data_IF_339263614270
#
_entry.id   IF_339263614270
#
_cell.length_a   1.000
_cell.length_b   1.000
_cell.length_c   1.000
_cell.angle_alpha   90.00
_cell.angle_beta   90.00
_cell.angle_gamma   90.00
#
_symmetry.space_group_name_H-M   'P 1'
#
loop_
_entity.id
_entity.type
_entity.pdbx_description
1 polymer ?
#
# COMPACT_ATOMS: atom_id res chain seq x y z
N UNK A 1 -2.54 -21.53 7.40
CA UNK A 1 -3.44 -21.29 7.41
C UNK A 1 -4.34 -21.92 7.62
N UNK A 2 -5.01 -23.02 7.08
CA UNK A 2 -5.84 -24.34 7.51
C UNK A 2 -5.01 -25.17 8.32
N UNK A 3 -3.91 -25.50 8.64
CA UNK A 3 -3.23 -26.34 9.58
C UNK A 3 -2.71 -25.35 10.57
N UNK A 4 -2.45 -24.40 10.63
CA UNK A 4 -2.03 -23.43 12.00
C UNK A 4 -2.80 -22.85 12.01
N UNK A 5 -3.47 -22.19 11.71
CA UNK A 5 -4.60 -21.03 11.85
C UNK A 5 -5.85 -21.35 12.14
N UNK A 6 -6.24 -23.13 11.72
CA UNK A 6 -7.85 -23.41 11.32
C UNK A 6 -8.40 -22.53 10.64
N UNK A 7 -8.48 -21.69 10.10
CA UNK A 7 -9.01 -20.76 9.18
C UNK A 7 -9.65 -21.60 7.97
N UNK A 8 -10.72 -21.51 7.47
CA UNK A 8 -10.93 -21.83 6.06
C UNK A 8 -11.02 -20.89 5.53
N UNK A 9 -10.75 -21.23 3.73
CA UNK A 9 -10.45 -20.26 2.82
C UNK A 9 -11.82 -20.84 2.09
N UNK A 10 -12.44 -19.62 1.39
CA UNK A 10 -14.08 -19.94 0.80
C UNK A 10 -13.96 -19.57 -0.98
N UNK A 11 -12.82 -19.04 -1.05
CA UNK A 11 -12.34 -18.45 -2.59
C UNK A 11 -10.92 -18.78 -3.26
N UNK A 12 -10.38 -18.81 -3.92
CA UNK A 12 -8.57 -19.17 -4.67
C UNK A 12 -8.32 -17.40 -4.47
N UNK A 13 -8.52 -16.50 -3.99
CA UNK A 13 -8.29 -15.13 -4.14
C UNK A 13 -7.01 -15.24 -3.00
N UNK A 14 -6.18 -14.46 -3.47
CA UNK A 14 -4.96 -14.55 -2.60
C UNK A 14 -4.95 -12.82 -1.26
N UNK A 15 -6.46 -12.35 -1.91
CA UNK A 15 -6.73 -11.23 -0.74
C UNK A 15 -7.47 -11.91 0.46
N UNK A 16 -7.56 -12.83 -0.12
CA UNK A 16 -8.61 -13.52 1.17
C UNK A 16 -7.96 -14.45 2.53
N UNK A 17 -6.77 -14.42 1.74
CA UNK A 17 -5.80 -15.40 2.38
C UNK A 17 -4.55 -14.61 3.14
N UNK A 18 -4.74 -13.07 2.30
CA UNK A 18 -4.10 -11.70 3.35
C UNK A 18 -4.92 -11.84 4.54
N UNK A 19 -6.47 -11.66 4.14
CA UNK A 19 -7.26 -10.92 5.12
C UNK A 19 -6.90 -11.95 6.17
N UNK A 20 -6.78 -13.30 6.15
CA UNK A 20 -7.02 -14.42 6.96
C UNK A 20 -6.14 -14.69 8.11
N UNK A 21 -4.38 -14.05 7.51
CA UNK A 21 -3.59 -14.18 8.10
C UNK A 21 -3.60 -12.74 9.06
N UNK A 22 -3.79 -11.59 8.28
CA UNK A 22 -4.04 -10.43 9.22
C UNK A 22 -4.94 -10.76 10.37
N UNK A 23 -6.31 -10.82 10.27
CA UNK A 23 -6.98 -11.62 10.92
C UNK A 23 -6.62 -12.46 12.19
N UNK A 24 -5.62 -13.64 12.32
CA UNK A 24 -5.19 -14.61 12.82
C UNK A 24 -4.06 -13.56 13.72
N UNK A 25 -3.47 -13.11 13.18
CA UNK A 25 -2.30 -11.91 14.06
C UNK A 25 -2.80 -11.02 15.16
N UNK A 26 -4.15 -10.50 14.55
CA UNK A 26 -4.72 -9.44 15.09
C UNK A 26 -5.61 -9.87 16.61
N UNK A 27 -5.95 -11.26 16.09
CA UNK A 27 -6.69 -12.31 17.29
C UNK A 27 -5.45 -12.52 18.55
N UNK A 28 -4.20 -11.98 18.09
CA UNK A 28 -3.57 -12.34 19.28
C UNK A 28 -3.68 -11.21 20.31
N UNK A 29 -3.78 -9.91 20.07
CA UNK A 29 -3.83 -9.09 20.98
C UNK A 29 -4.86 -9.35 21.58
N UNK A 30 -5.81 -9.90 21.53
CA UNK A 30 -7.26 -9.47 22.52
C UNK A 30 -8.48 -9.66 21.52
N UNK A 31 -9.73 -10.16 22.02
CA UNK A 31 -11.19 -9.30 21.48
C UNK A 31 -11.24 -7.85 21.91
N UNK A 32 -10.81 -6.93 22.78
CA UNK A 32 -10.91 -5.74 22.77
C UNK A 32 -10.40 -4.74 22.29
N UNK A 33 -10.38 -3.53 21.90
CA UNK A 33 -9.97 -2.59 21.51
C UNK A 33 -8.52 -2.46 20.73
N UNK A 34 -8.04 -3.05 19.84
CA UNK A 34 -6.57 -3.25 19.10
C UNK A 34 -6.15 -1.24 18.92
N UNK A 35 -4.99 -1.80 19.60
CA UNK A 35 -4.21 -0.35 20.02
C UNK A 35 -3.51 0.09 18.41
N UNK A 36 -3.26 1.32 18.16
CA UNK A 36 -2.13 1.24 16.57
C UNK A 36 -0.92 0.80 16.84
N UNK A 37 -0.07 0.69 18.00
CA UNK A 37 0.77 -0.34 17.96
C UNK A 37 0.45 -2.10 18.09
N UNK A 38 -0.19 -2.36 18.36
CA UNK A 38 -0.85 -3.50 18.24
C UNK A 38 -1.32 -4.37 16.63
N UNK A 39 -1.78 -3.28 16.09
CA UNK A 39 -2.04 -3.20 14.80
C UNK A 39 -0.61 -3.21 14.02
N UNK A 40 0.36 -2.56 14.35
CA UNK A 40 1.63 -2.81 13.79
C UNK A 40 2.19 -4.04 13.84
N UNK A 41 2.25 -4.39 15.45
CA UNK A 41 2.98 -5.84 15.27
C UNK A 41 2.23 -7.06 15.25
N UNK A 42 0.73 -6.96 14.87
CA UNK A 42 0.46 -7.48 14.18
C UNK A 42 0.77 -7.79 12.44
N UNK A 43 0.76 -6.44 11.93
CA UNK A 43 1.27 -6.67 10.92
C UNK A 43 2.70 -6.68 10.76
N UNK A 44 3.33 -6.84 11.51
CA UNK A 44 4.83 -7.00 11.40
C UNK A 44 5.13 -8.69 11.54
N UNK A 45 4.30 -9.21 12.19
CA UNK A 45 4.19 -11.13 11.85
C UNK A 45 3.78 -11.01 10.40
N UNK A 46 2.70 -10.50 10.05
CA UNK A 46 2.31 -10.98 8.37
C UNK A 46 3.19 -10.66 7.81
N UNK A 47 3.98 -9.87 7.61
CA UNK A 47 4.91 -9.53 6.53
C UNK A 47 6.13 -10.75 6.98
N UNK A 48 6.48 -11.40 8.28
CA UNK A 48 7.00 -12.54 8.26
C UNK A 48 6.68 -14.10 8.07
N UNK A 49 5.01 -13.55 7.42
CA UNK A 49 4.42 -14.94 6.93
C UNK A 49 3.90 -14.91 4.98
N UNK A 50 3.74 -13.63 4.48
CA UNK A 50 3.24 -13.11 3.56
C UNK A 50 4.30 -12.67 2.88
N UNK A 51 4.35 -13.22 1.34
CA UNK A 51 5.88 -12.55 0.20
C UNK A 51 4.56 -12.23 -0.79
N UNK A 52 5.78 -11.29 -1.84
CA UNK A 52 5.01 -11.08 -2.74
C UNK A 52 4.86 -9.48 -2.90
N UNK A 53 4.32 -8.87 -3.97
CA UNK A 53 3.81 -7.72 -4.21
C UNK A 53 2.65 -7.47 -3.93
N UNK A 54 2.51 -6.30 -2.77
CA UNK A 54 1.48 -5.69 -2.52
C UNK A 54 1.12 -4.36 -1.92
N UNK A 55 -0.11 -3.76 -2.48
CA UNK A 55 -0.19 -2.63 -1.51
C UNK A 55 -1.69 -2.46 -1.08
N UNK A 56 -2.18 -2.64 0.10
CA UNK A 56 -3.50 -3.21 0.88
C UNK A 56 -4.14 -2.43 1.52
N UNK A 57 -5.12 -1.90 1.22
CA UNK A 57 -6.25 -0.71 2.44
C UNK A 57 -7.54 -1.86 2.95
N UNK A 58 -7.25 -1.63 4.70
CA UNK A 58 -7.96 -2.45 5.27
C UNK A 58 -9.14 -1.90 5.72
N UNK A 59 -10.17 -1.45 6.19
CA UNK A 59 -11.19 -1.10 7.34
C UNK A 59 -11.26 -1.85 8.28
N UNK A 60 -10.81 -1.40 9.45
CA UNK A 60 -10.84 -2.55 10.92
C UNK A 60 -12.28 -2.14 11.40
N UNK A 61 -13.23 -2.65 11.42
CA UNK A 61 -14.62 -2.20 11.88
C UNK A 61 -14.15 -1.77 13.74
N UNK A 62 -14.75 -0.43 14.60
CA UNK A 62 -14.41 -0.15 15.46
C UNK A 62 -12.85 0.79 15.54
N UNK A 63 -12.20 0.64 14.75
CA UNK A 63 -10.97 0.92 15.34
C UNK A 63 -10.12 2.28 13.69
N UNK A 64 -10.56 1.70 12.47
CA UNK A 64 -10.23 3.06 11.71
C UNK A 64 -9.64 2.19 10.26
N UNK A 65 -8.88 2.85 9.32
CA UNK A 65 -8.79 2.39 7.83
C UNK A 65 -6.77 2.29 8.33
N UNK A 66 -6.50 1.01 7.53
CA UNK A 66 -5.25 0.59 8.03
C UNK A 66 -4.45 0.50 6.30
N UNK A 67 -3.59 1.08 5.92
CA UNK A 67 -3.05 1.01 4.25
C UNK A 67 -1.30 0.38 4.94
N UNK A 68 -0.99 -0.76 4.12
CA UNK A 68 0.37 -1.11 4.28
C UNK A 68 0.84 -1.73 2.91
N UNK A 69 2.07 -1.59 2.63
CA UNK A 69 2.31 -1.56 1.44
C UNK A 69 4.03 -3.07 1.70
N UNK A 70 4.04 -3.68 0.14
CA UNK A 70 4.97 -4.62 0.74
C UNK A 70 6.29 -4.54 0.98
N UNK A 71 7.29 -5.42 2.04
CA UNK A 71 8.47 -5.10 2.22
C UNK A 71 9.42 -4.48 0.50
N UNK A 72 9.09 -4.83 -0.36
CA UNK A 72 10.16 -4.53 -1.91
C UNK A 72 9.39 -3.05 -2.58
N UNK A 73 8.18 -2.91 -2.42
CA UNK A 73 7.90 -1.41 -2.66
C UNK A 73 7.78 -2.13 -4.48
N UNK A 74 7.09 -3.66 -4.51
CA UNK A 74 6.61 -3.84 -5.97
C UNK A 74 5.53 -2.82 -6.41
N UNK A 75 4.06 -2.76 -4.99
CA UNK A 75 3.24 -1.88 -5.55
C UNK A 75 2.81 -0.77 -5.11
N UNK A 76 2.82 0.11 -6.00
CA UNK A 76 2.61 1.52 -5.45
C UNK A 76 1.20 1.71 -4.40
N UNK A 77 1.85 2.23 -3.27
CA UNK A 77 0.61 2.76 -2.53
C UNK A 77 0.61 4.43 -2.17
N UNK A 78 -0.19 5.55 -1.85
CA UNK A 78 0.46 6.76 -1.66
C UNK A 78 -1.19 7.18 -0.64
N UNK A 79 -0.48 8.24 0.49
CA UNK A 79 -1.48 8.82 1.03
C UNK A 79 -1.90 10.33 0.86
N UNK A 80 -2.65 10.97 0.25
CA UNK A 80 -3.51 12.17 0.35
C UNK A 80 -4.19 12.67 1.80
N UNK A 81 -4.44 14.42 2.00
CA UNK A 81 -4.67 14.86 2.97
C UNK A 81 -5.74 15.74 2.10
N UNK A 82 -6.19 16.29 3.14
CA UNK A 82 -7.43 17.82 2.50
C UNK A 82 -7.71 18.05 4.46
N UNK A 83 -8.35 19.09 4.30
CA UNK A 83 -8.80 19.94 5.58
C UNK A 83 -10.39 20.21 5.33
N UNK A 84 -10.96 19.35 6.12
CA UNK A 84 -12.13 18.78 5.88
C UNK A 84 -13.24 19.87 7.09
N UNK A 85 -14.56 19.84 7.30
CA UNK A 85 -15.33 20.15 8.07
C UNK A 85 -14.88 19.74 10.09
N UNK A 86 -14.31 18.64 9.63
CA UNK A 86 -14.20 18.03 11.33
C UNK A 86 -12.61 17.93 11.13
N UNK A 87 -11.62 18.58 10.77
CA UNK A 87 -10.21 18.63 10.83
C UNK A 87 -9.97 18.11 9.69
N UNK A 88 -8.42 16.91 9.70
CA UNK A 88 -8.16 16.90 8.69
C UNK A 88 -8.34 15.25 8.36
N UNK A 89 -8.64 15.26 7.25
CA UNK A 89 -8.90 13.77 6.30
C UNK A 89 -7.73 12.95 5.75
N UNK A 90 -7.89 12.16 5.96
CA UNK A 90 -6.48 10.88 4.89
C UNK A 90 -7.71 9.85 4.04
N UNK A 91 -6.51 10.11 2.55
CA UNK A 91 -6.82 9.20 1.94
C UNK A 91 -5.69 8.42 1.34
N UNK A 92 -5.97 6.62 1.19
CA UNK A 92 -5.20 6.14 0.70
C UNK A 92 -5.91 5.29 -0.77
N UNK A 93 -4.73 5.88 -1.51
CA UNK A 93 -4.87 5.35 -2.92
C UNK A 93 -3.64 4.32 -3.64
N UNK A 94 -3.72 3.77 -4.54
CA UNK A 94 -2.70 3.15 -5.68
C UNK A 94 -2.04 4.22 -6.58
N UNK A 95 -2.72 5.54 -6.55
CA UNK A 95 -2.34 6.36 -7.86
C UNK A 95 -2.60 7.25 -7.68
N UNK A 96 -1.91 9.12 -7.57
CA UNK A 96 -1.89 10.49 -6.73
C UNK A 96 -3.02 10.62 -7.54
N UNK A 97 -3.25 10.38 -8.67
CA UNK A 97 -4.50 10.80 -9.71
C UNK A 97 -5.71 10.51 -8.84
N UNK A 98 -5.68 9.56 -8.14
CA UNK A 98 -7.51 9.12 -7.25
C UNK A 98 -7.32 10.14 -6.52
N UNK A 99 -6.04 10.00 -5.58
CA UNK A 99 -6.62 11.82 -4.90
C UNK A 99 -6.73 12.87 -5.33
N UNK A 100 -6.34 13.24 -6.44
CA UNK A 100 -6.64 14.39 -6.56
C UNK A 100 -8.17 14.48 -7.68
N UNK A 101 -8.47 13.59 -8.03
CA UNK A 101 -9.94 13.34 -8.13
C UNK A 101 -10.83 13.31 -6.89
N UNK A 102 -10.68 12.81 -5.85
CA UNK A 102 -11.27 12.94 -4.91
C UNK A 102 -11.26 14.56 -4.09
N UNK A 103 -9.99 15.11 -4.56
CA UNK A 103 -10.33 17.10 -3.79
C UNK A 103 -8.99 16.58 -2.63
N UNK A 104 -7.82 15.65 -2.66
CA UNK A 104 -7.15 15.49 -1.80
C UNK A 104 -5.69 15.88 -2.22
N UNK A 105 -4.75 16.58 -1.60
CA UNK A 105 -3.49 16.38 -1.97
C UNK A 105 -2.35 15.50 -1.41
N UNK A 106 -1.65 14.87 -2.39
CA UNK A 106 -0.56 14.04 -2.07
C UNK A 106 0.33 14.44 -1.01
N UNK A 107 0.69 13.59 -0.17
CA UNK A 107 1.04 13.81 1.38
C UNK A 107 2.66 13.05 0.81
N UNK A 108 2.27 12.23 0.64
CA UNK A 108 3.73 11.32 0.53
C UNK A 108 2.99 9.91 -0.23
N UNK A 109 4.42 8.85 -0.28
CA UNK A 109 4.16 7.84 -0.97
C UNK A 109 4.44 6.94 0.32
N UNK A 110 3.62 5.72 0.31
CA UNK A 110 3.92 5.07 1.70
C UNK A 110 5.10 4.06 1.49
N UNK A 111 6.26 4.00 2.11
CA UNK A 111 7.52 3.51 2.12
C UNK A 111 7.19 1.83 1.64
N UNK A 112 8.48 1.21 1.17
CA UNK A 112 8.44 -0.47 1.18
C UNK A 112 8.32 -0.87 2.90
N UNK A 113 7.25 -1.32 3.12
CA UNK A 113 7.62 -2.22 4.07
C UNK A 113 6.45 -1.27 5.30
N UNK A 114 6.40 -0.38 5.21
CA UNK A 114 5.66 0.52 5.69
C UNK A 114 3.99 0.32 6.22
N UNK A 115 3.40 0.86 7.84
CA UNK A 115 2.10 0.91 7.57
C UNK A 115 1.51 1.77 8.03
N UNK A 116 0.77 2.73 7.32
CA UNK A 116 -0.06 3.86 7.78
C UNK A 116 -1.45 3.69 8.72
N UNK A 117 -1.90 4.01 9.71
CA UNK A 117 -3.36 3.87 10.14
C UNK A 117 -4.04 5.11 11.04
N UNK A 118 -5.34 4.78 9.78
CA UNK A 118 -5.72 6.37 10.82
C UNK A 118 -7.09 5.98 11.50
N UNK A 119 -7.00 6.21 12.56
CA UNK A 119 -7.82 6.15 14.05
C UNK A 119 -9.53 6.30 13.83
N UNK A 120 -10.48 5.92 14.37
CA UNK A 120 -11.66 6.88 14.80
C UNK A 120 -11.68 8.37 14.81
N UNK A 121 -10.62 8.49 15.60
CA UNK A 121 -10.53 10.07 16.19
C UNK A 121 -10.31 11.14 14.52
N UNK A 122 -9.82 10.67 13.67
CA UNK A 122 -8.83 10.55 12.66
C UNK A 122 -7.57 10.72 12.62
N UNK A 123 -7.04 10.31 13.44
CA UNK A 123 -5.25 10.70 13.81
C UNK A 123 -4.51 9.21 12.94
N UNK A 124 -3.50 10.30 12.23
CA UNK A 124 -2.94 9.16 11.62
C UNK A 124 -1.76 8.69 12.42
N UNK A 125 -1.08 7.34 12.49
CA UNK A 125 -0.35 6.95 12.82
C UNK A 125 0.70 6.37 11.30
N UNK A 126 2.21 6.11 11.72
CA UNK A 126 2.91 5.23 10.93
C UNK A 126 3.99 4.54 11.42
N UNK A 127 4.12 3.38 10.90
CA UNK A 127 5.40 2.71 11.63
C UNK A 127 5.96 1.68 10.34
N UNK A 128 7.43 1.57 10.42
CA UNK A 128 7.99 0.51 9.43
C UNK A 128 7.83 -0.61 10.25
N UNK A 129 7.26 -1.40 9.50
CA UNK A 129 6.61 -2.69 9.81
C UNK A 129 7.54 -3.86 9.55
N UNK A 130 8.15 -3.50 8.42
CA UNK A 130 9.24 -4.76 7.94
C UNK A 130 10.28 -4.52 8.53
N UNK A 131 11.18 -6.16 8.97
CA UNK A 131 12.79 -5.83 9.20
C UNK A 131 13.61 -5.42 8.33
N UNK A 132 13.41 -5.83 7.27
CA UNK A 132 13.91 -5.88 5.90
C UNK A 132 13.47 -5.22 4.65
N UNK A 133 14.33 -4.40 3.81
CA UNK A 133 13.02 -3.67 3.00
C UNK A 133 13.94 -3.51 1.61
N UNK A 134 13.61 -3.63 1.02
CA UNK A 134 14.22 -3.02 -0.45
C UNK A 134 13.39 -2.25 -1.82
N UNK A 135 13.51 -1.09 -2.48
CA UNK A 135 12.99 -0.56 -3.13
C UNK A 135 12.83 -1.07 -4.23
N UNK A 136 12.17 -1.72 -5.01
CA UNK A 136 12.00 -2.67 -6.33
C UNK A 136 10.49 -2.81 -7.09
N UNK A 137 10.26 -1.52 -7.84
CA UNK A 137 8.96 -1.10 -7.90
C UNK A 137 8.79 -1.70 -9.24
N UNK A 138 7.56 -2.58 -9.59
CA UNK A 138 7.14 -2.91 -10.75
C UNK A 138 7.00 -1.95 -11.88
N UNK A 139 8.25 -2.29 -12.78
CA UNK A 139 8.31 -0.52 -13.74
C UNK A 139 7.02 -1.65 -14.96
N UNK A 140 6.44 -2.24 -15.21
CA UNK A 140 4.83 -2.34 -15.08
C UNK A 140 4.03 -1.08 -15.31
N UNK A 141 3.95 -0.74 -13.76
CA UNK A 141 3.49 0.37 -13.54
C UNK A 141 3.65 1.61 -14.37
N UNK A 142 4.79 2.11 -14.58
CA UNK A 142 4.86 3.10 -15.38
C UNK A 142 4.98 2.59 -17.04
N UNK A 143 5.20 1.63 -17.40
CA UNK A 143 4.85 1.29 -18.83
C UNK A 143 3.02 1.20 -19.18
N UNK A 144 2.97 0.83 -18.42
CA UNK A 144 0.92 0.25 -18.50
C UNK A 144 0.44 0.91 -17.60
N UNK A 145 0.49 0.23 -16.21
CA UNK A 145 -0.94 0.08 -15.15
C UNK A 145 -1.24 1.61 -14.91
N UNK A 146 -0.31 2.02 -14.54
CA UNK A 146 -0.83 3.60 -14.10
C UNK A 146 -0.94 4.80 -14.92
N UNK A 147 -2.03 5.73 -14.81
CA UNK A 147 -2.31 6.47 -15.51
C UNK A 147 -0.82 7.32 -15.67
N UNK A 148 -1.00 8.16 -17.17
CA UNK A 148 -0.08 9.26 -17.21
C UNK A 148 0.43 10.62 -16.44
N UNK A 149 -0.60 10.76 -15.52
CA UNK A 149 -0.77 11.69 -15.08
C UNK A 149 -0.43 11.64 -13.77
N UNK A 150 0.05 10.22 -13.49
CA UNK A 150 -0.02 10.04 -11.93
C UNK A 150 1.68 10.09 -11.35
N UNK A 151 1.85 10.43 -10.21
CA UNK A 151 3.13 10.61 -9.61
C UNK A 151 3.50 9.17 -8.94
N UNK A 152 4.36 8.27 -8.91
CA UNK A 152 4.38 6.91 -8.04
C UNK A 152 5.76 7.34 -7.62
N UNK A 153 6.44 6.91 -6.37
CA UNK A 153 7.95 6.88 -5.76
C UNK A 153 8.76 8.12 -6.26
N UNK A 154 7.75 9.34 -6.35
CA UNK A 154 8.53 10.95 -6.60
C UNK A 154 8.56 10.78 -8.15
N UNK A 155 7.96 9.85 -9.25
CA UNK A 155 8.27 9.53 -10.79
C UNK A 155 7.41 10.12 -11.48
N UNK A 156 7.08 10.82 -12.45
CA UNK A 156 6.09 11.30 -12.81
C UNK A 156 6.11 10.12 -14.06
N UNK A 157 5.19 9.01 -13.92
CA UNK A 157 5.04 8.54 -14.96
C UNK A 157 5.08 8.83 -16.40
N UNK A 158 4.34 10.19 -17.27
CA UNK A 158 4.39 10.86 -18.47
C UNK A 158 6.08 10.81 -18.35
N UNK A 159 6.52 11.42 -17.66
CA UNK A 159 7.96 11.59 -18.15
C UNK A 159 8.84 10.39 -18.21
N UNK A 160 8.22 9.50 -17.66
CA UNK A 160 8.79 8.28 -17.62
C UNK A 160 8.75 7.28 -19.18
N UNK A 161 7.82 7.43 -19.72
CA UNK A 161 7.24 7.46 -20.65
C UNK A 161 8.21 7.66 -21.86
N UNK A 162 7.89 9.20 -21.47
CA UNK A 162 8.67 10.10 -22.92
C UNK A 162 10.06 9.66 -22.86
N UNK A 163 10.84 9.29 -21.70
CA UNK A 163 12.15 8.74 -21.76
C UNK A 163 12.46 7.51 -22.72
N UNK A 164 11.79 6.51 -22.03
CA UNK A 164 11.47 5.04 -22.48
C UNK A 164 11.01 5.29 -24.49
N UNK A 165 10.40 6.01 -24.77
CA UNK A 165 10.13 6.28 -25.92
C UNK A 165 11.45 6.92 -26.90
N UNK A 166 11.99 7.76 -26.39
CA UNK A 166 13.41 8.48 -26.57
C UNK A 166 14.85 7.79 -26.92
N UNK A 167 14.66 6.46 -25.50
CA UNK A 167 15.41 5.91 -25.86
C UNK A 167 15.47 4.48 -26.74
N UNK A 168 14.07 4.34 -27.18
CA UNK A 168 13.74 3.27 -27.88
C UNK A 168 13.84 3.76 -29.09
N UNK A 169 13.62 5.09 -29.73
CA UNK A 169 13.57 5.55 -31.15
C UNK A 169 15.26 5.81 -31.28
N UNK A 170 16.43 5.91 -30.55
CA UNK A 170 17.66 5.99 -30.82
C UNK A 170 18.21 4.66 -30.63
N UNK A 171 17.23 3.45 -30.02
CA UNK A 171 17.90 2.24 -30.29
C UNK A 171 17.57 1.75 -31.81
N UNK A 172 16.04 2.04 -32.10
CA UNK A 172 15.98 1.73 -33.58
C UNK A 172 16.81 2.33 -34.78
N UNK A 173 17.39 3.69 -34.47
CA UNK A 173 18.19 4.39 -35.26
C UNK A 173 19.27 3.56 -35.20
N UNK A 174 20.28 2.96 -34.29
CA UNK A 174 21.10 2.27 -34.47
C UNK A 174 20.88 1.34 -35.05
N UNK A 175 20.50 0.31 -35.04
CA UNK A 175 19.55 -1.29 -35.82
C UNK A 175 19.18 -1.16 -36.89
N UNK A 176 19.08 0.05 -37.83
CA UNK A 176 19.54 0.30 -38.81
C UNK A 176 20.13 0.96 -39.97
#
# INVERSE_FOLDING_TARGET
LIREDRRHLNTSSDSEVLLNVLASELQRFGAQRASASDIFAALSAVYRRVRGGYAVVVLIMGHGVLGFRDPNGIRPLVIGTRDGARGREYMLASESVALDQAGYKLLRDVAPGEAVFVDEQGRMHSQQCAAATHHTPCIFEYVYFARPDSIIDNISVYKARLRMGELLAEKIKRER
#
